data_IF_921650833528
#
_entry.id   IF_921650833528
#
_cell.length_a   1.000
_cell.length_b   1.000
_cell.length_c   1.000
_cell.angle_alpha   90.00
_cell.angle_beta   90.00
_cell.angle_gamma   90.00
#
_symmetry.space_group_name_H-M   'P 1'
#
loop_
_entity.id
_entity.type
_entity.pdbx_description
1 polymer ?
#
# COMPACT_ATOMS: atom_id res chain seq x y z
N UNK A 1 -6.18 14.26 17.20
CA UNK A 1 -6.59 13.17 18.18
C UNK A 1 -6.33 12.15 17.23
N UNK A 2 -5.69 11.10 17.51
CA UNK A 2 -5.76 9.90 17.23
C UNK A 2 -6.94 9.04 18.08
N UNK A 3 -7.82 8.80 17.15
CA UNK A 3 -9.14 8.08 17.68
C UNK A 3 -8.30 6.83 18.17
N UNK A 4 -9.12 6.40 19.58
CA UNK A 4 -8.73 5.32 20.31
C UNK A 4 -9.49 4.13 19.43
N UNK A 5 -8.71 3.09 18.55
CA UNK A 5 -9.44 2.09 17.93
C UNK A 5 -8.87 1.07 18.88
N UNK A 6 -10.11 0.76 19.20
CA UNK A 6 -10.60 -0.61 20.03
C UNK A 6 -10.11 -1.69 19.58
N UNK A 7 -9.80 -2.34 18.26
CA UNK A 7 -9.90 -3.47 17.88
C UNK A 7 -8.46 -3.52 16.96
N UNK A 8 -6.98 -2.47 17.51
CA UNK A 8 -5.93 -2.82 17.81
C UNK A 8 -5.70 -3.25 18.65
N UNK A 9 -4.27 -4.47 18.35
CA UNK A 9 -4.02 -4.86 19.75
C UNK A 9 -2.23 -4.89 19.39
N UNK A 10 -1.75 -4.46 20.83
CA UNK A 10 -0.13 -4.85 20.68
C UNK A 10 0.43 -6.37 21.25
N UNK A 11 0.81 -6.68 20.79
CA UNK A 11 1.91 -7.85 21.66
C UNK A 11 3.20 -7.59 21.45
N UNK A 12 3.90 -7.42 22.76
CA UNK A 12 5.50 -7.14 22.52
C UNK A 12 5.94 -9.16 21.97
N UNK A 13 7.06 -9.08 21.49
CA UNK A 13 7.57 -9.70 20.62
C UNK A 13 9.27 -9.83 21.61
N UNK A 14 10.29 -11.13 21.08
CA UNK A 14 11.46 -11.18 21.15
C UNK A 14 12.10 -12.62 20.25
N UNK A 15 12.86 -12.08 20.11
CA UNK A 15 13.88 -13.24 19.18
C UNK A 15 15.24 -12.73 19.13
N UNK A 16 16.33 -13.50 19.71
CA UNK A 16 17.71 -13.42 19.96
C UNK A 16 17.67 -12.18 21.13
N UNK A 17 18.36 -11.72 20.62
CA UNK A 17 18.77 -10.40 20.79
C UNK A 17 17.83 -8.98 20.91
N UNK A 18 16.60 -8.92 19.77
CA UNK A 18 16.08 -8.18 19.17
C UNK A 18 14.72 -8.23 20.31
N UNK A 19 14.54 -6.64 20.40
CA UNK A 19 12.99 -6.19 20.72
C UNK A 19 12.07 -5.91 20.06
N UNK A 20 10.83 -6.53 19.68
CA UNK A 20 9.73 -5.85 18.88
C UNK A 20 8.78 -5.88 19.26
N UNK A 21 7.68 -5.75 18.83
CA UNK A 21 6.15 -5.91 18.99
C UNK A 21 5.53 -5.65 17.48
N UNK A 22 4.21 -6.65 17.97
CA UNK A 22 3.50 -6.92 16.64
C UNK A 22 2.23 -6.42 17.24
N UNK A 23 1.71 -5.14 16.23
CA UNK A 23 0.28 -4.65 16.10
C UNK A 23 -0.45 -5.44 15.07
N UNK A 24 -1.50 -5.33 15.68
CA UNK A 24 -2.78 -6.24 14.97
C UNK A 24 -4.03 -6.26 15.02
N UNK A 25 -5.37 -6.33 14.28
CA UNK A 25 -6.50 -6.04 14.25
C UNK A 25 -7.22 -7.48 15.01
N UNK A 26 -7.99 -7.13 15.97
CA UNK A 26 -8.65 -7.94 16.80
C UNK A 26 -9.81 -8.64 16.30
N UNK A 27 -10.26 -8.08 15.11
CA UNK A 27 -11.55 -8.77 14.20
C UNK A 27 -10.60 -10.15 13.39
N UNK A 28 -9.82 -10.03 13.32
CA UNK A 28 -9.13 -10.31 12.21
C UNK A 28 -8.09 -12.02 12.79
N UNK A 29 -7.34 -11.17 14.12
CA UNK A 29 -6.49 -11.91 15.16
C UNK A 29 -6.48 -12.18 16.55
N UNK A 30 -7.16 -13.42 17.04
CA UNK A 30 -7.26 -13.23 18.48
C UNK A 30 -5.65 -13.35 19.05
N UNK A 31 -4.83 -13.56 18.68
CA UNK A 31 -3.28 -13.72 18.93
C UNK A 31 -2.50 -13.34 17.76
N UNK A 32 -1.76 -12.63 18.10
CA UNK A 32 -0.45 -12.77 16.68
C UNK A 32 1.28 -13.31 17.69
N UNK A 33 1.58 -13.96 16.66
CA UNK A 33 3.16 -14.49 17.16
C UNK A 33 4.74 -14.49 15.55
N UNK A 34 5.23 -13.93 16.05
CA UNK A 34 6.21 -13.70 15.04
C UNK A 34 6.17 -14.31 13.59
N UNK A 35 5.95 -15.61 14.06
CA UNK A 35 6.13 -16.56 13.18
C UNK A 35 5.04 -16.56 11.41
N UNK A 36 3.72 -15.12 11.89
CA UNK A 36 3.22 -14.86 10.83
C UNK A 36 3.85 -13.55 9.95
N UNK A 37 5.22 -13.61 10.22
CA UNK A 37 5.79 -12.56 9.24
C UNK A 37 7.06 -13.20 8.67
N UNK A 38 7.25 -14.84 8.79
CA UNK A 38 8.39 -15.62 8.03
C UNK A 38 7.69 -16.03 7.26
N UNK A 39 7.89 -16.15 5.67
CA UNK A 39 7.25 -17.56 4.88
C UNK A 39 7.69 -18.51 5.11
N UNK A 40 8.85 -18.90 5.71
CA UNK A 40 9.34 -20.38 6.24
C UNK A 40 7.80 -21.11 7.11
N UNK A 41 7.35 -20.23 7.57
CA UNK A 41 6.07 -20.38 8.56
C UNK A 41 5.19 -20.63 8.06
N UNK A 42 5.29 -20.34 7.31
CA UNK A 42 3.82 -20.88 5.67
C UNK A 42 4.20 -21.80 5.14
N UNK A 43 5.44 -22.24 5.11
CA UNK A 43 5.41 -23.44 3.82
C UNK A 43 5.14 -23.35 2.85
N UNK A 44 4.58 -24.27 2.21
CA UNK A 44 3.84 -24.04 0.96
C UNK A 44 2.76 -23.33 0.64
N UNK A 45 1.83 -22.66 1.72
CA UNK A 45 0.88 -21.88 1.51
C UNK A 45 1.32 -20.43 1.45
N UNK A 46 3.15 -20.06 1.29
CA UNK A 46 3.72 -19.21 1.23
C UNK A 46 3.86 -19.38 -0.62
N UNK A 47 3.82 -18.31 -1.21
CA UNK A 47 4.44 -18.03 -2.37
C UNK A 47 4.62 -16.57 -2.86
N UNK A 48 5.93 -16.62 -3.33
CA UNK A 48 6.94 -15.28 -3.97
C UNK A 48 5.96 -14.75 -4.81
N UNK A 49 5.25 -12.91 -5.04
CA UNK A 49 4.89 -12.38 -5.69
C UNK A 49 5.95 -12.18 -6.64
N UNK A 50 5.85 -12.65 -8.31
CA UNK A 50 6.71 -12.42 -8.77
C UNK A 50 6.76 -11.38 -9.93
N UNK A 51 5.04 -9.90 -9.78
CA UNK A 51 5.76 -9.19 -10.24
C UNK A 51 5.97 -8.37 -9.37
N UNK A 52 6.69 -7.03 -9.36
CA UNK A 52 6.78 -5.93 -8.57
C UNK A 52 7.68 -5.54 -7.90
N UNK A 53 7.47 -7.08 -6.59
CA UNK A 53 8.30 -7.37 -5.73
C UNK A 53 9.97 -7.65 -5.48
N UNK A 54 11.03 -6.70 -4.75
CA UNK A 54 12.28 -7.18 -5.40
C UNK A 54 12.38 -8.26 -4.54
N UNK A 55 11.96 -9.33 -4.72
CA UNK A 55 11.98 -10.50 -3.37
C UNK A 55 11.76 -10.32 -1.90
N UNK A 56 10.63 -9.71 -2.21
CA UNK A 56 10.12 -8.86 -0.47
C UNK A 56 8.51 -9.22 -0.07
N UNK A 57 7.85 -9.51 -1.12
CA UNK A 57 6.40 -10.19 -0.90
C UNK A 57 6.32 -11.41 -1.30
N UNK A 58 5.18 -11.77 -0.57
CA UNK A 58 4.50 -13.59 -0.39
C UNK A 58 3.08 -13.27 -1.01
N UNK A 59 2.17 -13.75 -1.55
CA UNK A 59 0.92 -14.23 -1.22
C UNK A 59 0.93 -15.88 -0.27
N UNK A 60 0.35 -15.76 0.74
CA UNK A 60 -0.17 -16.48 1.91
C UNK A 60 -1.55 -16.77 1.57
N UNK A 61 -1.74 -18.20 1.94
CA UNK A 61 -2.96 -18.71 1.61
C UNK A 61 -2.85 -18.90 3.56
N UNK A 62 -3.76 -18.28 4.61
CA UNK A 62 -3.90 -18.14 5.91
C UNK A 62 -5.43 -18.48 5.95
N UNK A 63 -5.29 -19.07 7.82
CA UNK A 63 -6.42 -19.77 8.18
C UNK A 63 -7.60 -18.79 7.75
N UNK A 64 -6.99 -17.27 7.90
CA UNK A 64 -7.80 -15.96 8.26
C UNK A 64 -8.14 -15.28 6.94
N UNK A 65 -7.75 -16.16 5.56
CA UNK A 65 -8.09 -15.72 4.14
C UNK A 65 -6.96 -15.51 3.56
N UNK A 66 -6.71 -15.51 2.55
CA UNK A 66 -5.98 -14.73 1.60
C UNK A 66 -5.10 -13.82 1.84
N UNK A 67 -4.03 -13.62 1.76
CA UNK A 67 -3.06 -12.40 2.10
C UNK A 67 -1.73 -12.36 1.78
N UNK A 68 -1.73 -11.02 1.89
CA UNK A 68 -0.07 -10.39 1.10
C UNK A 68 0.70 -10.32 2.14
N UNK A 69 1.90 -11.16 2.59
CA UNK A 69 3.02 -11.23 3.43
C UNK A 69 4.04 -10.12 3.00
N UNK A 70 4.15 -8.37 3.20
CA UNK A 70 5.47 -7.66 2.71
C UNK A 70 6.20 -7.16 3.50
N UNK A 71 7.75 -7.81 2.91
CA UNK A 71 8.77 -7.28 4.13
C UNK A 71 9.33 -6.06 3.90
N UNK A 72 9.67 -4.79 4.63
CA UNK A 72 10.35 -3.67 4.22
C UNK A 72 11.59 -3.74 4.16
N UNK A 73 11.81 -4.02 2.57
CA UNK A 73 13.65 -3.85 2.52
C UNK A 73 14.21 -3.00 2.29
N UNK A 74 15.72 -2.62 2.22
CA UNK A 74 15.82 -0.95 2.02
C UNK A 74 16.49 -1.20 0.51
N UNK A 75 16.11 -0.45 -0.60
CA UNK A 75 16.23 -0.23 -1.67
C UNK A 75 17.57 0.89 -1.75
N UNK A 76 18.14 0.74 -2.56
CA UNK A 76 19.15 2.04 -3.52
C UNK A 76 20.69 1.25 -2.96
N UNK A 77 21.39 2.55 -3.33
CA UNK A 77 22.94 2.03 -2.71
C UNK A 77 23.24 1.76 -1.48
N UNK A 78 22.16 1.84 -0.54
CA UNK A 78 22.28 1.60 0.98
C UNK A 78 21.95 0.18 1.03
N UNK A 79 21.46 -0.53 0.08
CA UNK A 79 21.20 -2.35 -0.09
C UNK A 79 22.80 -2.84 0.22
N UNK A 80 24.00 -2.14 -0.48
CA UNK A 80 25.38 -2.97 -0.12
C UNK A 80 25.82 -2.45 1.46
N UNK A 81 25.01 -2.20 2.28
CA UNK A 81 25.88 -2.23 3.66
C UNK A 81 24.65 -2.30 4.24
N UNK A 82 22.97 -2.42 4.44
CA UNK A 82 22.60 -3.38 4.94
C UNK A 82 21.52 -3.06 4.38
N UNK A 83 20.49 -5.22 4.12
CA UNK A 83 19.53 -5.27 3.46
C UNK A 83 17.84 -4.93 4.11
N UNK A 84 18.30 -5.04 5.70
CA UNK A 84 16.98 -4.81 6.24
C UNK A 84 16.85 -3.95 7.06
N UNK A 85 17.55 -2.93 7.30
CA UNK A 85 17.54 -2.02 9.02
C UNK A 85 17.50 -1.01 8.50
N UNK A 86 16.37 -0.34 9.22
CA UNK A 86 15.91 1.03 9.22
C UNK A 86 16.60 1.80 10.46
N UNK A 87 16.69 2.88 10.47
CA UNK A 87 17.50 3.70 11.78
C UNK A 87 15.89 3.79 12.87
N UNK A 88 15.73 3.19 14.03
CA UNK A 88 15.02 2.92 15.12
C UNK A 88 14.72 4.75 15.67
N UNK A 89 13.63 5.44 15.19
CA UNK A 89 13.32 7.00 16.06
C UNK A 89 11.66 6.28 16.65
N UNK A 90 11.63 4.92 17.44
CA UNK A 90 10.48 4.67 18.37
C UNK A 90 9.78 4.00 17.54
N UNK A 91 8.51 3.11 18.18
CA UNK A 91 7.54 2.14 17.89
C UNK A 91 6.46 2.82 16.93
N UNK A 92 5.81 3.78 17.23
CA UNK A 92 4.97 4.59 16.24
C UNK A 92 5.56 5.07 14.77
N UNK A 93 6.87 5.62 14.87
CA UNK A 93 7.59 5.64 13.49
C UNK A 93 8.00 4.54 12.64
N UNK A 94 7.88 3.28 13.02
CA UNK A 94 8.45 2.08 12.06
C UNK A 94 7.16 1.96 11.02
N UNK A 95 7.75 2.22 9.88
CA UNK A 95 7.04 1.96 8.34
C UNK A 95 6.19 1.05 8.63
N UNK A 96 6.07 -0.20 8.88
CA UNK A 96 4.68 -1.10 9.10
C UNK A 96 4.06 -0.64 10.32
N UNK A 97 4.35 -0.10 11.19
CA UNK A 97 2.89 0.17 11.77
C UNK A 97 2.17 1.68 11.92
N UNK A 98 3.05 2.96 11.11
CA UNK A 98 2.54 3.87 10.27
C UNK A 98 1.83 3.50 9.35
N UNK A 99 2.31 2.52 8.57
CA UNK A 99 1.22 2.01 7.29
C UNK A 99 0.03 1.56 7.81
N UNK A 100 0.36 0.11 8.46
CA UNK A 100 -0.61 -0.12 9.56
C UNK A 100 -2.11 0.51 9.91
N UNK A 101 -1.35 1.55 10.56
CA UNK A 101 -2.67 2.93 11.25
C UNK A 101 -2.84 3.46 10.10
N UNK A 102 -2.14 4.15 9.42
CA UNK A 102 -2.76 4.54 8.07
C UNK A 102 -4.15 4.15 7.14
N UNK A 103 -3.81 2.92 6.87
CA UNK A 103 -5.01 1.73 6.15
C UNK A 103 -6.15 1.78 7.24
N UNK A 104 -5.70 1.36 8.66
CA UNK A 104 -6.71 1.11 9.34
C UNK A 104 -7.79 3.13 9.54
N UNK A 105 -7.07 3.77 9.90
CA UNK A 105 -7.58 5.14 9.46
C UNK A 105 -8.38 5.36 7.90
N UNK A 106 -7.72 4.89 6.85
CA UNK A 106 -8.63 5.27 5.63
C UNK A 106 -9.65 4.19 5.69
N UNK A 107 -9.65 2.98 6.33
CA UNK A 107 -10.74 2.12 6.23
C UNK A 107 -12.05 2.85 7.03
N UNK A 108 -11.77 3.20 8.25
CA UNK A 108 -12.68 3.96 8.97
C UNK A 108 -13.36 4.88 8.22
N UNK A 109 -13.00 5.51 7.29
CA UNK A 109 -13.37 6.88 6.18
C UNK A 109 -13.90 5.87 5.25
N UNK A 110 -14.09 4.38 5.13
CA UNK A 110 -14.83 4.17 4.23
C UNK A 110 -13.85 3.59 2.84
N UNK A 111 -12.68 3.93 2.43
CA UNK A 111 -11.77 4.20 1.91
C UNK A 111 -11.69 2.65 1.21
N UNK A 112 -11.55 2.64 0.01
CA UNK A 112 -11.35 1.26 -0.64
C UNK A 112 -9.80 0.89 -1.06
N UNK A 113 -9.02 0.16 0.38
CA UNK A 113 -7.77 -0.32 0.89
C UNK A 113 -8.11 -1.82 1.03
N UNK A 114 -6.72 -2.47 1.31
CA UNK A 114 -6.74 -3.54 1.51
C UNK A 114 -6.74 -3.56 3.07
N UNK A 115 -7.80 -4.84 3.62
CA UNK A 115 -7.47 -4.98 5.02
C UNK A 115 -6.11 -5.19 5.43
N UNK A 116 -5.59 -4.25 6.85
CA UNK A 116 -4.59 -4.46 7.20
C UNK A 116 -5.12 -5.59 8.39
N UNK A 117 -3.67 -6.66 8.75
CA UNK A 117 -4.26 -7.87 9.33
C UNK A 117 -2.92 -7.49 11.06
N UNK A 118 -1.54 -8.03 10.25
CA UNK A 118 -1.18 -7.32 11.64
C UNK A 118 0.40 -6.69 10.66
N UNK A 119 1.17 -6.38 11.49
CA UNK A 119 2.27 -5.29 11.44
C UNK A 119 3.22 -5.83 12.34
N UNK A 120 4.46 -6.07 12.06
CA UNK A 120 6.02 -6.45 13.06
C UNK A 120 6.85 -5.15 12.81
N UNK A 121 7.24 -4.98 13.73
CA UNK A 121 9.15 -4.97 13.84
C UNK A 121 9.89 -5.29 15.10
N UNK A 122 10.95 -5.59 14.60
CA UNK A 122 11.90 -6.19 15.49
C UNK A 122 13.43 -4.93 15.13
N UNK A 123 13.67 -5.26 16.76
CA UNK A 123 14.60 -3.94 16.62
C UNK A 123 15.81 -4.24 17.18
N UNK A 124 16.77 -3.82 16.80
CA UNK A 124 18.63 -4.68 17.29
C UNK A 124 19.53 -3.44 17.22
N UNK A 125 19.51 -2.83 18.25
CA UNK A 125 20.52 -1.70 18.60
C UNK A 125 19.79 -0.47 18.04
N UNK A 126 20.63 0.46 17.44
CA UNK A 126 19.74 1.40 16.41
C UNK A 126 19.33 1.09 15.30
N UNK A 127 18.71 -0.21 15.00
CA UNK A 127 18.34 -1.10 13.73
C UNK A 127 17.31 -1.36 13.90
N UNK A 128 16.16 -1.72 12.85
CA UNK A 128 15.08 -2.81 13.02
C UNK A 128 14.67 -2.97 11.49
N UNK A 129 14.16 -4.46 11.39
CA UNK A 129 13.62 -4.87 10.65
C UNK A 129 11.55 -5.26 10.88
N UNK A 130 11.07 -4.83 9.62
CA UNK A 130 9.85 -4.66 9.43
C UNK A 130 9.04 -5.82 8.72
N UNK A 131 7.90 -5.67 9.15
CA UNK A 131 6.77 -6.67 8.06
C UNK A 131 5.64 -6.27 8.04
N UNK A 132 4.57 -6.19 7.04
CA UNK A 132 3.39 -5.91 7.12
C UNK A 132 2.03 -7.55 6.63
N UNK A 133 1.34 -7.88 7.32
CA UNK A 133 0.47 -8.60 6.78
C UNK A 133 -0.98 -8.01 6.32
N UNK A 134 -1.38 -8.16 4.98
CA UNK A 134 -2.77 -7.81 5.09
C UNK A 134 -3.53 -8.67 4.27
N UNK A 135 -5.03 -8.04 3.46
CA UNK A 135 -6.05 -8.94 2.75
C UNK A 135 -5.21 -9.11 1.26
N UNK A 136 -5.45 -10.16 0.54
CA UNK A 136 -4.38 -10.38 -0.62
C UNK A 136 -6.15 -9.61 -1.10
N UNK A 137 -6.11 -8.82 -1.97
CA UNK A 137 -7.20 -8.31 -3.68
C UNK A 137 -7.08 -9.42 -4.41
N UNK A 138 -8.40 -9.94 -4.68
CA UNK A 138 -8.52 -11.31 -6.06
C UNK A 138 -9.01 -10.39 -7.10
N UNK A 139 -9.01 -11.13 -8.19
CA UNK A 139 -9.03 -10.69 -9.46
C UNK A 139 -9.01 -8.96 -9.63
N UNK A 140 -8.32 -8.41 -9.18
CA UNK A 140 -7.18 -7.14 -9.48
C UNK A 140 -6.46 -7.31 -10.73
N UNK A 141 -6.17 -6.33 -11.65
CA UNK A 141 -5.64 -5.68 -12.39
C UNK A 141 -4.72 -4.06 -12.16
N UNK A 142 -3.68 -3.66 -12.48
CA UNK A 142 -3.21 -2.58 -12.26
C UNK A 142 -3.64 -1.99 -13.09
N UNK A 143 -3.83 -0.45 -12.92
CA UNK A 143 -4.16 0.54 -14.03
C UNK A 143 -3.14 0.45 -14.92
N UNK A 144 -1.97 0.02 -14.83
CA UNK A 144 -0.80 -0.16 -15.16
C UNK A 144 -0.92 -1.16 -16.60
N UNK A 145 -1.09 -2.45 -16.00
CA UNK A 145 -1.27 -3.30 -16.89
C UNK A 145 -2.77 -3.16 -17.78
N UNK A 146 -3.53 -2.25 -17.39
CA UNK A 146 -5.22 -2.04 -18.21
C UNK A 146 -4.60 -1.05 -18.96
N UNK A 147 -3.66 -0.29 -18.90
CA UNK A 147 -3.62 0.85 -19.68
C UNK A 147 -2.64 0.58 -21.26
N UNK A 148 -2.09 -0.74 -20.91
CA UNK A 148 -1.68 -1.27 -22.25
C UNK A 148 -2.14 -2.31 -22.93
N UNK A 149 -3.45 -2.55 -22.59
CA UNK A 149 -4.40 -3.71 -23.38
C UNK A 149 -4.75 -2.58 -24.40
N UNK A 150 -4.89 -2.73 -25.61
CA UNK A 150 -5.66 -1.44 -26.51
C UNK A 150 -7.31 -2.43 -26.62
N UNK A 151 -7.81 -1.64 -26.40
CA UNK A 151 -9.78 -1.41 -27.09
C UNK A 151 -10.31 -2.36 -25.52
N UNK A 152 -9.75 -2.11 -24.52
CA UNK A 152 -10.33 -2.39 -23.40
C UNK A 152 -10.57 -1.63 -22.68
N UNK A 153 -10.54 -0.31 -22.75
CA UNK A 153 -10.86 1.11 -22.14
C UNK A 153 -10.30 0.86 -20.35
N UNK A 154 -9.18 1.02 -20.04
CA UNK A 154 -8.66 1.09 -18.64
C UNK A 154 -9.49 2.02 -18.20
N UNK A 155 -9.65 2.06 -17.00
CA UNK A 155 -10.45 2.54 -16.26
C UNK A 155 -10.23 4.49 -15.44
N UNK A 156 -9.86 4.80 -16.27
CA UNK A 156 -9.48 6.52 -16.63
C UNK A 156 -10.19 7.23 -15.79
N UNK A 157 -11.60 7.35 -16.07
CA UNK A 157 -12.39 8.25 -15.07
C UNK A 157 -12.56 7.70 -13.55
N UNK A 158 -12.94 6.49 -13.61
CA UNK A 158 -13.14 5.67 -12.38
C UNK A 158 -11.74 6.02 -11.17
N UNK A 159 -10.55 5.70 -12.21
CA UNK A 159 -9.30 6.03 -11.59
C UNK A 159 -9.70 7.82 -10.53
N UNK A 160 -9.85 8.60 -11.65
CA UNK A 160 -9.60 9.90 -11.36
C UNK A 160 -10.41 10.48 -10.37
N UNK A 161 -12.24 9.80 -10.21
CA UNK A 161 -13.09 9.55 -8.90
C UNK A 161 -11.91 9.04 -7.79
N UNK A 162 -12.06 8.11 -7.73
CA UNK A 162 -10.86 7.11 -6.63
C UNK A 162 -9.86 8.07 -5.81
N UNK A 163 -9.13 8.79 -6.85
CA UNK A 163 -8.00 9.56 -6.01
C UNK A 163 -8.24 10.77 -5.89
N UNK A 164 -9.56 11.35 -6.29
CA UNK A 164 -10.32 12.11 -5.84
C UNK A 164 -10.97 12.22 -4.15
N UNK A 165 -11.09 10.63 -4.21
CA UNK A 165 -11.51 10.70 -2.71
C UNK A 165 -11.18 10.37 -1.75
N UNK A 166 -9.95 9.48 -2.00
CA UNK A 166 -8.31 10.03 -1.41
C UNK A 166 -7.79 10.96 -0.66
N UNK A 167 -7.98 12.12 -1.91
CA UNK A 167 -7.68 13.56 -1.24
C UNK A 167 -8.40 13.97 -0.55
N UNK A 168 -9.73 13.84 -0.59
CA UNK A 168 -10.62 14.33 -0.24
C UNK A 168 -10.73 14.03 1.56
N UNK A 169 -10.27 12.37 2.00
CA UNK A 169 -9.97 12.40 3.36
C UNK A 169 -8.54 12.81 3.73
N UNK A 170 -7.97 13.53 2.64
CA UNK A 170 -6.48 13.64 2.99
C UNK A 170 -5.43 12.78 2.93
N UNK A 171 -5.83 11.85 1.96
CA UNK A 171 -4.23 10.93 1.92
C UNK A 171 -3.20 11.66 0.92
N UNK A 172 -2.06 11.97 1.29
CA UNK A 172 -1.08 12.45 0.15
C UNK A 172 -0.19 10.85 0.20
N UNK A 173 -0.36 10.40 -0.85
CA UNK A 173 0.06 9.11 -1.01
C UNK A 173 1.77 9.20 -1.73
N UNK A 174 2.21 9.11 -0.93
CA UNK A 174 3.89 9.64 -1.20
C UNK A 174 5.00 8.77 -2.84
N UNK A 175 3.74 7.58 -3.26
CA UNK A 175 4.43 6.77 -4.06
C UNK A 175 2.79 6.68 -5.36
N UNK A 176 2.66 7.42 -4.98
CA UNK A 176 0.75 7.39 -6.23
C UNK A 176 1.59 6.92 -7.78
N UNK A 177 1.60 5.90 -8.46
CA UNK A 177 1.55 5.37 -9.20
C UNK A 177 0.99 4.49 -10.00
N UNK A 178 0.84 3.97 -11.33
CA UNK A 178 -0.08 3.10 -12.17
C UNK A 178 -0.02 1.49 -11.49
N UNK A 179 0.87 1.83 -10.87
CA UNK A 179 0.72 0.20 -10.38
C UNK A 179 0.25 -0.47 -9.24
N UNK A 180 0.28 1.11 -8.58
CA UNK A 180 -0.45 1.30 -6.91
C UNK A 180 -2.16 1.37 -7.29
N UNK A 181 -2.22 1.40 -7.92
CA UNK A 181 -3.89 1.48 -8.86
C UNK A 181 -4.52 -0.04 -8.82
N UNK A 182 -5.38 -0.40 -8.12
CA UNK A 182 -5.85 -1.96 -8.81
C UNK A 182 -7.19 -1.91 -9.26
N UNK A 183 -7.95 -2.58 -9.80
CA UNK A 183 -9.44 -2.81 -10.30
C UNK A 183 -9.83 -3.81 -10.86
N UNK A 184 -11.11 -4.64 -10.40
CA UNK A 184 -11.42 -5.66 -10.43
C UNK A 184 -12.40 -5.88 -11.99
N UNK A 185 -12.75 -6.65 -12.66
CA UNK A 185 -13.52 -6.81 -13.84
C UNK A 185 -14.82 -5.86 -14.03
N UNK A 186 -15.19 -5.81 -12.50
CA UNK A 186 -16.52 -4.81 -12.16
C UNK A 186 -16.44 -3.24 -12.15
N UNK A 187 -15.38 -2.72 -11.84
CA UNK A 187 -14.69 -1.74 -11.78
C UNK A 187 -14.27 -0.70 -10.72
N UNK A 188 -14.46 -2.07 -9.65
CA UNK A 188 -14.24 -1.51 -8.66
C UNK A 188 -13.00 -1.34 -8.33
N UNK A 189 -12.13 -0.21 -7.60
CA UNK A 189 -10.99 0.58 -7.60
C UNK A 189 -10.53 0.79 -6.44
N UNK A 190 -9.22 0.02 -5.89
CA UNK A 190 -8.13 0.35 -4.82
C UNK A 190 -6.98 0.99 -4.93
N UNK A 191 -6.50 1.98 -3.55
CA UNK A 191 -5.06 2.16 -3.62
C UNK A 191 -4.56 0.80 -2.48
N UNK A 192 -3.16 0.69 -3.41
CA UNK A 192 -2.23 -0.13 -2.30
C UNK A 192 -0.78 0.57 -2.34
N UNK A 193 0.33 -0.27 -1.60
CA UNK A 193 1.22 0.40 -1.09
C UNK A 193 0.89 1.76 -0.22
N UNK A 194 0.52 2.15 0.89
CA UNK A 194 0.70 3.24 1.87
C UNK A 194 2.19 3.59 2.44
N UNK A 195 3.24 2.68 2.16
CA UNK A 195 4.42 3.40 2.72
C UNK A 195 4.61 4.79 2.49
N UNK A 196 4.77 5.25 3.50
CA UNK A 196 5.38 6.89 4.06
C UNK A 196 4.01 7.57 3.35
N UNK A 197 2.70 7.02 3.39
CA UNK A 197 1.56 7.74 3.41
C UNK A 197 1.35 8.25 4.27
N UNK A 198 0.55 9.43 4.07
CA UNK A 198 0.39 10.34 5.36
C UNK A 198 -1.54 11.20 5.15
N UNK A 199 -2.01 11.65 6.45
CA UNK A 199 -3.37 12.36 6.32
C UNK A 199 -2.97 13.72 6.44
N UNK A 200 -3.46 14.55 5.53
CA UNK A 200 -2.66 15.67 5.40
C UNK A 200 -4.45 16.49 5.47
N UNK A 201 -4.07 17.43 5.76
CA UNK A 201 -5.13 18.90 5.41
C UNK A 201 -5.44 19.13 4.20
N UNK A 202 -6.31 19.08 2.83
CA UNK A 202 -6.40 18.82 2.03
C UNK A 202 -5.67 20.16 1.74
N UNK A 203 -4.89 20.60 0.46
CA UNK A 203 -4.32 21.26 -0.03
C UNK A 203 -3.54 20.84 -1.77
N UNK A 204 -4.00 21.82 -2.50
CA UNK A 204 -3.57 21.60 -3.37
C UNK A 204 -2.13 21.19 -4.34
N UNK A 205 -1.65 21.80 -3.47
CA UNK A 205 0.55 21.56 -3.88
C UNK A 205 0.59 20.46 -3.22
N UNK A 206 0.26 19.02 -2.33
CA UNK A 206 0.46 17.81 -2.27
C UNK A 206 -0.54 16.96 -3.52
N UNK A 207 -1.62 17.64 -3.61
CA UNK A 207 -2.93 16.62 -4.33
C UNK A 207 -2.05 16.44 -5.94
N UNK A 208 -1.57 17.63 -6.09
CA UNK A 208 -1.09 18.06 -7.74
C UNK A 208 0.45 17.41 -8.25
N UNK A 209 0.82 17.19 -6.99
CA UNK A 209 2.48 16.41 -6.56
C UNK A 209 2.14 14.57 -6.85
N UNK A 210 1.12 14.08 -6.23
CA UNK A 210 0.65 12.64 -6.76
C UNK A 210 -0.07 12.42 -7.99
N UNK A 211 -0.48 13.43 -8.55
CA UNK A 211 -0.85 13.78 -10.03
C UNK A 211 -0.09 13.31 -10.97
N UNK A 212 0.97 14.51 -10.98
CA UNK A 212 2.23 14.42 -11.77
C UNK A 212 2.89 13.40 -11.35
N UNK A 213 3.30 12.78 -10.04
CA UNK A 213 3.69 11.39 -10.12
C UNK A 213 3.21 10.41 -10.88
N UNK A 214 1.70 10.46 -11.21
CA UNK A 214 1.44 9.08 -11.49
C UNK A 214 1.50 9.20 -12.94
N UNK A 215 1.22 10.53 -13.91
CA UNK A 215 1.53 10.84 -15.48
C UNK A 215 2.66 10.54 -15.16
N UNK A 216 4.06 10.83 -14.29
CA UNK A 216 5.24 10.50 -15.27
C UNK A 216 5.28 8.75 -14.81
N UNK A 217 4.96 7.97 -14.07
CA UNK A 217 4.70 6.53 -13.87
C UNK A 217 4.44 6.32 -15.12
N UNK A 218 2.87 6.71 -15.87
CA UNK A 218 2.17 6.29 -16.43
C UNK A 218 2.98 6.35 -18.21
N UNK A 219 3.32 7.69 -18.30
CA UNK A 219 4.59 7.78 -18.98
C UNK A 219 5.76 6.47 -19.25
N UNK A 220 6.35 6.55 -18.21
CA UNK A 220 7.31 5.75 -17.99
C UNK A 220 6.77 4.01 -18.07
N UNK A 221 5.66 3.99 -17.90
CA UNK A 221 4.87 2.43 -18.40
C UNK A 221 4.44 2.22 -19.76
N UNK A 222 4.72 3.17 -20.87
CA UNK A 222 3.67 3.46 -21.80
C UNK A 222 4.27 2.27 -22.84
N UNK A 223 5.05 1.49 -22.75
CA UNK A 223 5.50 0.53 -23.83
C UNK A 223 5.64 0.97 -25.01
N UNK A 224 5.08 0.69 -25.80
CA UNK A 224 4.99 1.15 -27.76
C UNK A 224 3.71 2.21 -27.47
N UNK A 225 3.11 2.54 -26.79
CA UNK A 225 2.01 3.72 -26.94
C UNK A 225 2.70 5.32 -27.07
N UNK A 226 2.41 5.93 -27.89
CA UNK A 226 2.91 6.98 -27.82
C UNK A 226 2.54 8.29 -26.59
N UNK A 227 3.13 8.78 -26.49
CA UNK A 227 3.41 10.15 -25.66
C UNK A 227 1.99 11.16 -25.43
N UNK A 228 1.36 11.26 -26.61
CA UNK A 228 0.18 11.51 -27.16
C UNK A 228 -1.06 11.20 -26.93
N UNK A 229 -1.13 9.60 -26.89
CA UNK A 229 -2.41 8.83 -26.18
C UNK A 229 -2.01 8.77 -24.96
N UNK A 230 -1.37 8.53 -24.25
CA UNK A 230 -1.28 8.45 -22.96
C UNK A 230 -1.72 9.77 -22.34
N UNK A 231 -1.02 10.77 -23.09
CA UNK A 231 -1.43 12.24 -22.28
C UNK A 231 -3.30 12.56 -22.38
N UNK A 232 -3.77 12.07 -23.59
CA UNK A 232 -5.16 12.08 -24.07
C UNK A 232 -6.15 11.18 -22.88
N UNK A 233 -5.54 9.61 -22.51
CA UNK A 233 -6.17 9.23 -21.21
C UNK A 233 -6.08 9.97 -20.05
N UNK A 234 -4.64 10.43 -20.02
CA UNK A 234 -4.58 11.07 -18.24
C UNK A 234 -5.46 12.12 -18.56
N UNK A 235 -5.84 12.85 -19.44
CA UNK A 235 -6.61 14.01 -19.57
C UNK A 235 -8.06 13.76 -19.15
N UNK A 236 -8.32 12.07 -19.43
CA UNK A 236 -9.78 11.94 -19.09
C UNK A 236 -9.74 11.79 -17.56
N UNK A 237 -9.15 10.89 -17.00
CA UNK A 237 -8.85 11.00 -15.61
C UNK A 237 -8.43 12.19 -14.78
N UNK A 238 -7.92 13.08 -15.40
CA UNK A 238 -7.83 14.35 -14.43
C UNK A 238 -8.92 15.40 -14.92
N UNK A 239 -9.87 15.08 -15.65
CA UNK A 239 -11.12 15.70 -15.82
C UNK A 239 -12.18 15.32 -15.10
N UNK A 240 -12.27 13.66 -14.96
CA UNK A 240 -13.09 12.77 -13.57
C UNK A 240 -12.85 13.53 -12.31
N UNK A 241 -11.38 13.58 -12.42
CA UNK A 241 -10.60 14.10 -10.99
C UNK A 241 -11.05 15.35 -10.79
N UNK A 242 -10.67 16.04 -11.48
CA UNK A 242 -11.59 18.00 -10.99
C UNK A 242 -12.76 18.06 -11.00
N UNK A 243 -13.86 17.36 -11.51
CA UNK A 243 -15.26 16.84 -11.62
C UNK A 243 -15.52 16.49 -10.12
N UNK A 244 -14.63 15.75 -9.91
CA UNK A 244 -15.01 14.66 -8.37
C UNK A 244 -14.40 15.52 -7.51
N UNK A 245 -13.24 16.21 -7.45
CA UNK A 245 -13.22 17.33 -6.50
C UNK A 245 -13.66 18.51 -6.28
N UNK A 246 -14.54 18.75 -7.34
CA UNK A 246 -15.18 20.47 -7.40
C UNK A 246 -16.76 20.07 -6.50
N UNK A 247 -17.55 19.20 -6.79
CA UNK A 247 -18.59 18.39 -6.47
C UNK A 247 -19.34 18.31 -4.79
N UNK A 248 -18.24 19.20 -4.37
CA UNK A 248 -17.88 18.61 -2.83
C UNK A 248 -18.61 17.46 -1.79
N UNK A 249 -19.01 16.61 -2.44
CA UNK A 249 -19.64 15.04 -1.88
C UNK A 249 -18.47 14.23 -0.96
#
# INVERSE_FOLDING_TARGET
MVAFDANEALTPCREGRGIGAILFDRERLRQAEIGLFSPQHWGSKARPVDEGGRGSAWFVDAPFGASVLRHYLRGGMAARISHDQYLWRGADRTRSFAEFRLMRALREKKLPVPRPIAAFYMREGLRYRAAILMERLEGVRSLADRALVTGRGAPWEETGRLIARFHRAGLDHADLNAHNILFDGSGHGWLIDFDRGVIRIPATGWRERNLKRLLRSLIKLRGERSMEDVQKDYARLRRAYDMAWNRGT
#
